data_IF_140709792477
#
_entry.id   IF_140709792477
#
_cell.length_a   1.000
_cell.length_b   1.000
_cell.length_c   1.000
_cell.angle_alpha   90.00
_cell.angle_beta   90.00
_cell.angle_gamma   90.00
#
_symmetry.space_group_name_H-M   'P 1'
#
loop_
_entity.id
_entity.type
_entity.pdbx_description
1 polymer ?
#
# COMPACT_ATOMS: atom_id res chain seq x y z
N UNK A 1 -0.13 -13.35 9.41
CA UNK A 1 -1.23 -12.50 8.13
C UNK A 1 0.04 -12.68 7.33
N UNK A 2 0.91 -11.72 7.56
CA UNK A 2 2.38 -11.26 6.47
C UNK A 2 3.21 -12.26 5.80
N UNK A 3 3.18 -13.31 6.20
CA UNK A 3 3.91 -13.97 6.51
C UNK A 3 3.26 -15.35 4.88
N UNK A 4 2.23 -15.64 4.90
CA UNK A 4 1.32 -15.77 3.60
C UNK A 4 2.11 -14.83 3.07
N UNK A 5 1.54 -13.90 2.54
CA UNK A 5 1.98 -13.14 1.33
C UNK A 5 3.33 -13.17 1.00
N UNK A 6 4.60 -13.61 2.18
CA UNK A 6 5.81 -13.27 2.01
C UNK A 6 5.85 -14.43 1.73
N UNK A 7 5.67 -15.71 1.85
CA UNK A 7 5.71 -17.25 1.73
C UNK A 7 5.46 -16.83 0.27
N UNK A 8 4.34 -16.49 -0.43
CA UNK A 8 3.78 -17.06 -1.68
C UNK A 8 4.76 -16.21 -2.98
N UNK A 9 5.16 -14.57 -2.21
CA UNK A 9 5.72 -13.55 -3.11
C UNK A 9 7.65 -13.65 -3.59
N UNK A 10 7.58 -14.07 -2.44
CA UNK A 10 9.19 -14.14 -1.62
C UNK A 10 9.97 -15.76 -1.99
N UNK A 11 10.24 -16.19 -3.02
CA UNK A 11 11.21 -17.48 -2.87
C UNK A 11 12.53 -17.47 -2.04
N UNK A 12 13.03 -18.16 -1.01
CA UNK A 12 13.88 -18.77 -0.40
C UNK A 12 13.90 -17.35 1.09
N UNK A 13 12.51 -16.78 1.39
CA UNK A 13 12.05 -15.96 1.87
C UNK A 13 12.93 -15.99 3.49
N UNK A 14 13.51 -16.77 3.47
CA UNK A 14 13.95 -17.04 5.48
C UNK A 14 15.56 -16.37 5.16
N UNK A 15 16.19 -16.35 3.59
CA UNK A 15 17.73 -15.85 3.73
C UNK A 15 17.68 -14.43 3.18
N UNK A 16 17.54 -13.99 4.65
CA UNK A 16 17.79 -12.69 4.49
C UNK A 16 18.54 -11.94 4.65
N UNK A 17 19.72 -12.82 5.06
CA UNK A 17 20.91 -12.25 4.46
C UNK A 17 21.42 -11.84 3.38
N UNK A 18 20.54 -12.54 2.01
CA UNK A 18 20.88 -12.13 1.25
C UNK A 18 20.05 -10.69 0.59
N UNK A 19 20.64 -10.03 -0.41
CA UNK A 19 20.68 -8.58 -0.59
C UNK A 19 19.47 -8.87 -1.60
N UNK A 20 18.96 -9.65 -2.15
CA UNK A 20 17.94 -10.16 -3.70
C UNK A 20 16.35 -10.67 -2.94
N UNK A 21 16.59 -10.68 -1.43
CA UNK A 21 15.39 -11.51 -0.75
C UNK A 21 14.88 -10.06 0.19
N UNK A 22 16.12 -9.47 0.80
CA UNK A 22 15.75 -7.87 1.09
C UNK A 22 14.70 -6.86 0.08
N UNK A 23 15.80 -6.71 -1.37
CA UNK A 23 15.07 -5.97 -1.93
C UNK A 23 13.41 -6.54 -2.78
N UNK A 24 13.62 -7.93 -2.49
CA UNK A 24 12.20 -8.16 -3.19
C UNK A 24 10.99 -7.85 -1.17
N UNK A 25 11.59 -7.84 -0.64
CA UNK A 25 10.75 -7.61 0.92
C UNK A 25 10.34 -6.40 0.73
N UNK A 26 11.72 -5.16 0.61
CA UNK A 26 11.40 -4.08 0.14
C UNK A 26 10.30 -3.78 -0.87
N UNK A 27 10.47 -4.25 -2.19
CA UNK A 27 9.02 -4.53 -3.09
C UNK A 27 7.85 -5.10 -2.96
N UNK A 28 7.58 -5.71 -2.16
CA UNK A 28 6.66 -6.24 -1.21
C UNK A 28 6.25 -5.06 -0.69
N UNK A 29 6.61 -4.73 0.13
CA UNK A 29 6.19 -3.52 1.19
C UNK A 29 5.65 -2.69 0.58
N UNK A 30 6.40 -2.06 -0.40
CA UNK A 30 5.83 -0.66 -1.25
C UNK A 30 4.73 -0.80 -2.19
N UNK A 31 5.02 -1.91 -3.16
CA UNK A 31 3.33 -2.59 -3.21
C UNK A 31 1.98 -2.44 -2.42
N UNK A 32 2.40 -3.11 -0.89
CA UNK A 32 1.09 -3.15 -0.23
C UNK A 32 1.31 -1.67 0.38
N UNK A 33 1.93 -0.83 0.80
CA UNK A 33 2.14 0.55 0.95
C UNK A 33 1.48 1.49 0.14
N UNK A 34 1.59 1.55 -1.02
CA UNK A 34 1.06 1.70 -2.56
C UNK A 34 -0.12 1.73 -2.51
N UNK A 35 -0.59 0.46 -3.11
CA UNK A 35 -2.24 -0.36 -2.91
C UNK A 35 -2.59 0.37 -1.66
N UNK A 36 -2.75 0.02 -0.76
CA UNK A 36 -3.49 0.73 1.09
C UNK A 36 -4.19 1.62 0.56
N UNK A 37 -2.55 2.99 0.43
CA UNK A 37 -2.85 4.21 -0.01
C UNK A 37 -3.95 4.62 -0.89
N UNK A 38 -3.88 4.01 -2.25
CA UNK A 38 -4.51 4.39 -3.38
C UNK A 38 -6.41 3.60 -3.05
N UNK A 39 -6.01 2.11 -2.34
CA UNK A 39 -7.66 2.10 -1.85
C UNK A 39 -8.53 2.69 -1.02
N UNK A 40 -7.46 3.26 -0.11
CA UNK A 40 -7.75 4.52 0.78
C UNK A 40 -8.60 5.55 0.19
N UNK A 41 -7.78 5.98 -0.95
CA UNK A 41 -8.08 7.23 -1.44
C UNK A 41 -8.98 7.14 -2.18
N UNK A 42 -9.69 6.27 -3.35
CA UNK A 42 -10.61 5.72 -3.74
C UNK A 42 -11.81 5.86 -2.43
N UNK A 43 -12.10 5.57 -1.25
CA UNK A 43 -12.67 4.81 -0.71
C UNK A 43 -12.91 6.26 -0.06
N UNK A 44 -12.42 7.79 0.27
CA UNK A 44 -12.47 8.57 0.80
C UNK A 44 -12.75 9.53 -0.29
N UNK A 45 -12.47 9.65 -1.55
CA UNK A 45 -13.21 10.12 -3.00
C UNK A 45 -14.88 10.19 -2.97
N UNK A 46 -14.80 8.50 -2.80
CA UNK A 46 -16.54 8.01 -3.09
C UNK A 46 -17.24 8.93 -2.08
N UNK A 47 -16.79 8.60 -1.17
CA UNK A 47 -17.51 9.39 0.19
C UNK A 47 -17.49 10.69 0.63
N UNK A 48 -16.46 11.57 -0.28
CA UNK A 48 -16.12 13.02 -0.49
C UNK A 48 -17.10 13.31 -0.90
N UNK A 49 -17.38 12.94 -2.21
CA UNK A 49 -18.23 13.31 -3.39
C UNK A 49 -20.11 13.03 -2.56
N UNK A 50 -19.99 11.68 -2.03
CA UNK A 50 -21.63 11.01 -2.05
C UNK A 50 -21.89 12.11 -0.57
N UNK A 51 -21.17 13.07 -0.06
CA UNK A 51 -21.58 13.48 1.21
C UNK A 51 -20.89 15.07 0.90
N UNK A 52 -20.57 15.74 -0.34
CA UNK A 52 -20.69 16.72 -0.69
C UNK A 52 -19.32 17.10 0.59
N UNK A 53 -18.49 16.59 0.84
CA UNK A 53 -17.63 17.05 1.81
C UNK A 53 -16.28 16.79 1.36
N UNK A 54 -15.78 18.46 1.70
CA UNK A 54 -14.89 19.45 1.09
C UNK A 54 -13.81 18.38 1.90
N UNK A 55 -13.59 18.30 3.47
CA UNK A 55 -12.61 18.03 4.39
C UNK A 55 -11.94 16.76 4.20
N UNK A 56 -13.41 15.35 3.86
CA UNK A 56 -13.00 14.32 2.94
C UNK A 56 -12.29 13.98 1.91
N UNK A 57 -12.66 14.77 1.02
CA UNK A 57 -11.93 15.19 -0.37
C UNK A 57 -10.64 15.63 -0.11
N UNK A 58 -10.20 16.53 0.22
CA UNK A 58 -8.89 16.81 0.68
C UNK A 58 -8.12 15.69 1.29
N UNK A 59 -8.68 15.17 2.42
CA UNK A 59 -8.00 14.29 3.03
C UNK A 59 -7.70 12.83 2.07
N UNK A 60 -8.84 12.36 1.09
CA UNK A 60 -8.56 11.46 -0.09
C UNK A 60 -6.79 12.42 -0.85
N UNK A 61 -6.95 13.45 -1.50
CA UNK A 61 -6.05 14.01 -2.20
C UNK A 61 -4.39 13.57 -1.29
N UNK A 62 -4.23 13.81 0.01
CA UNK A 62 -3.39 13.64 0.73
C UNK A 62 -2.94 11.70 0.59
N UNK A 63 -3.76 10.83 0.72
CA UNK A 63 -3.71 9.73 0.89
C UNK A 63 -3.30 9.36 -1.01
N UNK A 64 -3.26 10.38 -1.77
CA UNK A 64 -3.13 9.86 -3.60
C UNK A 64 -1.49 10.14 -3.05
N UNK A 65 -1.45 11.46 -2.64
CA UNK A 65 0.15 11.69 -2.64
C UNK A 65 0.84 11.17 -2.05
N UNK A 66 0.45 10.77 -0.91
CA UNK A 66 1.19 9.07 0.03
C UNK A 66 1.62 7.92 -0.63
N UNK A 67 1.01 7.91 -2.33
CA UNK A 67 0.54 6.83 -3.17
C UNK A 67 1.70 6.78 -4.20
N UNK A 68 2.99 8.08 -4.31
CA UNK A 68 3.59 7.98 -5.21
C UNK A 68 5.23 7.27 -5.01
#
# INVERSE_FOLDING_TARGET
MTNILIKKMIKNYENTGNSRVRENYGKLASIMGIGSNLLLFIIKITVGLLFNSISITADAVNNLSDSG
#
